data_IF_278588252616
#
_entry.id   IF_278588252616
#
_cell.length_a   1.000
_cell.length_b   1.000
_cell.length_c   1.000
_cell.angle_alpha   90.00
_cell.angle_beta   90.00
_cell.angle_gamma   90.00
#
_symmetry.space_group_name_H-M   'P 1'
#
loop_
_entity.id
_entity.type
_entity.pdbx_description
1 polymer ?
#
# COMPACT_ATOMS: atom_id res chain seq x y z
N UNK A 1 3.41 3.17 -18.72
CA UNK A 1 3.19 2.47 -19.28
C UNK A 1 1.71 1.92 -18.96
N UNK A 2 1.01 1.24 -19.80
CA UNK A 2 -0.27 1.03 -19.09
C UNK A 2 -0.05 -0.16 -18.61
N UNK A 3 -1.30 -0.50 -17.94
CA UNK A 3 -0.88 -2.04 -17.13
C UNK A 3 -0.97 -2.79 -18.01
N UNK A 4 -2.16 -3.27 -18.70
CA UNK A 4 -2.28 -4.23 -19.56
C UNK A 4 -0.42 -4.57 -20.51
N UNK A 5 -0.17 -3.13 -20.90
CA UNK A 5 1.42 -3.53 -21.52
C UNK A 5 2.21 -4.46 -20.43
N UNK A 6 2.09 -3.66 -19.25
CA UNK A 6 2.95 -4.32 -18.08
C UNK A 6 2.99 -5.57 -17.86
N UNK A 7 1.42 -6.04 -18.04
CA UNK A 7 0.79 -7.81 -17.98
C UNK A 7 1.60 -8.38 -18.67
N UNK A 8 1.34 -7.66 -20.52
CA UNK A 8 2.36 -8.82 -21.26
C UNK A 8 3.45 -9.26 -21.21
N UNK A 9 4.72 -7.55 -20.73
CA UNK A 9 5.49 -7.58 -20.68
C UNK A 9 6.54 -9.00 -19.53
N UNK A 10 5.63 -8.68 -18.62
CA UNK A 10 6.14 -9.49 -17.11
C UNK A 10 5.35 -11.20 -17.38
N UNK A 11 4.54 -11.49 -17.82
CA UNK A 11 4.09 -12.66 -18.42
C UNK A 11 5.38 -13.10 -19.45
N UNK A 12 5.57 -12.48 -20.78
CA UNK A 12 6.57 -12.60 -21.55
C UNK A 12 7.85 -13.00 -21.40
N UNK A 13 8.18 -12.51 -19.97
CA UNK A 13 10.08 -12.60 -19.10
C UNK A 13 9.52 -14.07 -18.75
N UNK A 14 8.03 -14.80 -18.53
CA UNK A 14 8.29 -16.25 -17.63
C UNK A 14 7.84 -15.98 -16.38
N UNK A 15 7.63 -14.59 -15.87
CA UNK A 15 6.78 -14.61 -14.42
C UNK A 15 5.53 -15.09 -14.62
N UNK A 16 5.25 -15.83 -13.37
CA UNK A 16 3.75 -15.95 -12.78
C UNK A 16 2.67 -14.90 -11.75
N UNK A 17 3.37 -14.19 -11.70
CA UNK A 17 2.86 -13.05 -10.92
C UNK A 17 3.34 -11.58 -10.96
N UNK A 18 2.81 -10.75 -10.76
CA UNK A 18 2.84 -9.37 -10.64
C UNK A 18 2.56 -8.29 -9.57
N UNK A 19 3.32 -7.81 -9.31
CA UNK A 19 2.87 -6.29 -8.35
C UNK A 19 2.51 -5.22 -8.50
N UNK A 20 1.24 -4.93 -8.44
CA UNK A 20 0.32 -3.85 -8.78
C UNK A 20 0.44 -2.47 -8.30
N UNK A 21 0.54 -1.40 -8.96
CA UNK A 21 1.01 -0.47 -8.32
C UNK A 21 -0.66 0.30 -7.84
N UNK A 22 -0.89 0.60 -6.85
CA UNK A 22 -2.31 1.37 -6.30
C UNK A 22 -2.26 3.05 -6.59
N UNK A 23 -1.37 3.40 -7.90
CA UNK A 23 -1.60 4.65 -8.08
C UNK A 23 -1.98 4.89 -9.47
N UNK A 24 -1.40 5.73 -10.21
CA UNK A 24 -1.01 6.54 -11.31
C UNK A 24 -0.29 5.74 -12.09
N UNK A 25 -0.24 5.70 -13.35
CA UNK A 25 -1.29 5.49 -14.58
C UNK A 25 -1.79 3.95 -14.40
N UNK A 26 -1.92 3.33 -13.22
CA UNK A 26 -2.12 1.71 -13.04
C UNK A 26 -3.29 1.37 -12.40
N UNK A 27 -3.50 1.50 -11.18
CA UNK A 27 -4.65 0.59 -10.54
C UNK A 27 -4.88 1.81 -9.31
N UNK A 28 -5.31 3.00 -9.99
CA UNK A 28 -5.30 4.12 -8.63
C UNK A 28 -6.85 3.73 -8.26
N UNK A 29 -6.52 3.47 -6.93
CA UNK A 29 -8.27 2.89 -6.81
C UNK A 29 -9.99 3.89 -6.16
N UNK A 30 -9.29 5.19 -5.97
CA UNK A 30 -10.43 6.38 -6.47
C UNK A 30 -10.91 6.04 -7.53
N UNK A 31 -10.08 6.31 -9.06
CA UNK A 31 -10.70 6.20 -10.57
C UNK A 31 -10.92 5.44 -11.27
N UNK A 32 -10.65 3.86 -10.37
CA UNK A 32 -10.57 2.58 -11.45
C UNK A 32 -12.15 2.41 -11.44
N UNK A 33 -12.43 2.22 -12.62
CA UNK A 33 -13.80 2.22 -13.38
C UNK A 33 -14.33 0.20 -13.52
N UNK A 34 -15.25 0.11 -13.16
CA UNK A 34 -15.87 -1.45 -12.73
C UNK A 34 -15.16 -2.45 -13.97
N UNK A 35 -15.16 -1.86 -15.18
CA UNK A 35 -14.89 -2.07 -16.75
C UNK A 35 -13.32 -2.59 -16.85
N UNK A 36 -12.68 -1.48 -16.37
CA UNK A 36 -11.17 -0.89 -16.06
C UNK A 36 -10.46 -2.58 -15.48
N UNK A 37 -11.14 -2.48 -13.88
CA UNK A 37 -10.98 -3.80 -13.50
C UNK A 37 -11.48 -5.26 -14.12
N UNK A 38 -12.41 -5.35 -14.65
CA UNK A 38 -12.42 -6.58 -15.49
C UNK A 38 -12.00 -6.86 -16.35
N UNK A 39 -10.89 -5.93 -16.88
CA UNK A 39 -10.05 -5.68 -18.53
C UNK A 39 -8.78 -5.84 -17.49
N UNK A 40 -8.89 -5.23 -16.33
CA UNK A 40 -7.45 -6.11 -15.85
C UNK A 40 -7.02 -7.76 -15.21
N UNK A 41 -8.68 -8.33 -14.47
CA UNK A 41 -8.81 -9.72 -14.20
C UNK A 41 -8.60 -10.51 -15.72
N UNK A 42 -9.86 -10.31 -16.94
CA UNK A 42 -9.38 -11.04 -18.01
C UNK A 42 -8.32 -10.88 -18.84
N UNK A 43 -7.23 -10.25 -18.43
CA UNK A 43 -5.93 -9.83 -19.00
C UNK A 43 -5.11 -10.80 -17.90
N UNK A 44 -4.87 -10.55 -16.81
CA UNK A 44 -4.22 -11.91 -15.99
C UNK A 44 -4.86 -13.19 -15.90
N UNK A 45 -6.21 -13.68 -16.31
CA UNK A 45 -7.01 -14.80 -16.92
C UNK A 45 -6.28 -15.44 -18.53
N UNK A 46 -6.15 -14.65 -19.18
CA UNK A 46 -5.66 -14.53 -20.45
C UNK A 46 -4.05 -15.26 -20.80
N UNK A 47 -3.36 -13.97 -19.56
CA UNK A 47 -1.54 -14.37 -19.46
C UNK A 47 -1.47 -15.59 -18.42
N UNK A 48 -2.26 -16.02 -18.04
CA UNK A 48 -2.27 -17.05 -16.80
C UNK A 48 -1.61 -16.46 -15.38
N UNK A 49 -1.92 -15.37 -14.82
CA UNK A 49 -0.64 -14.58 -14.15
C UNK A 49 -1.42 -14.41 -12.94
N UNK A 50 -1.09 -14.27 -11.88
CA UNK A 50 -1.78 -13.71 -10.18
C UNK A 50 -1.11 -12.65 -10.12
N UNK A 51 -1.78 -12.04 -9.19
CA UNK A 51 -1.57 -10.58 -8.79
C UNK A 51 -0.90 -11.02 -7.24
N UNK A 52 0.55 -10.60 -6.70
CA UNK A 52 1.45 -11.47 -5.96
C UNK A 52 1.19 -10.00 -4.76
N UNK A 53 0.90 -9.22 -5.05
CA UNK A 53 0.69 -7.79 -3.88
C UNK A 53 0.23 -6.50 -4.82
N UNK A 54 -0.53 -5.83 -3.86
CA UNK A 54 -0.69 -4.19 -4.40
C UNK A 54 -0.16 -3.64 -3.78
N UNK A 55 0.93 -2.59 -4.17
CA UNK A 55 1.55 -1.32 -3.85
C UNK A 55 0.66 -0.65 -3.89
N UNK A 56 0.54 0.27 -2.20
CA UNK A 56 -0.70 1.08 -2.24
C UNK A 56 0.23 2.73 -1.53
N UNK A 57 1.80 2.29 -1.95
CA UNK A 57 2.40 3.47 -1.42
C UNK A 57 1.96 4.96 -2.09
N UNK A 58 0.96 5.27 -2.85
CA UNK A 58 0.85 6.76 -3.49
C UNK A 58 1.81 7.64 -3.96
N UNK A 59 2.43 7.62 -4.12
CA UNK A 59 3.52 8.71 -4.82
C UNK A 59 2.85 9.38 -5.57
N UNK A 60 2.05 9.34 -6.69
CA UNK A 60 2.05 10.07 -8.03
C UNK A 60 0.76 10.22 -7.39
N UNK A 61 0.14 9.85 -7.52
CA UNK A 61 -1.59 10.48 -7.58
C UNK A 61 -1.77 11.72 -6.74
N UNK A 62 -0.95 12.39 -5.86
CA UNK A 62 -1.17 13.43 -5.08
C UNK A 62 0.41 13.85 -4.72
N UNK A 63 1.25 13.85 -5.87
CA UNK A 63 2.16 14.75 -6.33
C UNK A 63 2.53 16.06 -5.79
N UNK A 64 2.80 16.53 -4.70
CA UNK A 64 3.24 18.26 -4.47
C UNK A 64 4.28 18.09 -4.70
N UNK A 65 5.23 18.68 -5.52
CA UNK A 65 6.71 19.52 -5.71
C UNK A 65 6.82 19.89 -4.75
N UNK A 66 5.88 20.76 -3.37
CA UNK A 66 6.24 21.00 -1.96
C UNK A 66 6.63 20.59 -0.81
N UNK A 67 6.17 18.78 -1.20
CA UNK A 67 6.12 17.83 -0.14
C UNK A 67 7.11 16.91 0.07
N UNK A 68 7.53 16.45 0.50
CA UNK A 68 8.58 15.17 0.69
C UNK A 68 8.19 14.25 -0.36
N UNK A 69 8.91 13.11 -0.70
CA UNK A 69 8.47 12.26 -1.57
C UNK A 69 8.24 11.07 -0.42
N UNK A 70 7.03 10.33 -0.58
CA UNK A 70 6.16 9.60 0.00
C UNK A 70 5.24 10.26 0.67
N UNK A 71 4.94 11.99 0.40
CA UNK A 71 3.54 12.30 0.99
C UNK A 71 2.34 11.99 -0.05
N UNK A 72 1.25 11.93 0.99
CA UNK A 72 1.27 12.03 2.26
C UNK A 72 1.50 10.88 3.02
N UNK A 73 2.26 10.91 3.90
CA UNK A 73 2.65 9.96 4.93
C UNK A 73 1.54 9.49 6.25
N UNK A 74 2.03 8.56 6.89
CA UNK A 74 0.86 8.10 7.97
C UNK A 74 0.94 9.07 8.93
N UNK A 75 2.04 9.80 8.83
CA UNK A 75 2.56 10.51 10.45
C UNK A 75 2.17 11.74 10.29
N UNK A 76 2.77 12.33 8.84
CA UNK A 76 2.16 13.58 8.74
C UNK A 76 1.42 14.67 9.66
N UNK A 77 2.19 15.66 10.27
CA UNK A 77 1.26 16.54 10.76
C UNK A 77 0.23 17.61 10.88
N UNK A 78 -0.32 17.13 9.78
CA UNK A 78 -1.94 17.60 9.23
C UNK A 78 -2.66 16.47 9.15
N UNK A 79 -3.31 16.31 10.07
CA UNK A 79 -4.98 15.43 9.94
C UNK A 79 -5.05 15.30 8.94
N UNK A 80 -5.48 16.26 7.78
CA UNK A 80 -6.01 16.23 6.59
C UNK A 80 -5.17 15.10 5.76
N UNK A 81 -3.88 15.13 5.74
CA UNK A 81 -2.81 14.27 4.67
C UNK A 81 -2.97 13.37 4.90
N UNK A 82 -3.18 12.90 6.59
CA UNK A 82 -2.90 11.52 7.51
C UNK A 82 -4.43 10.69 6.47
N UNK A 83 -5.46 11.26 6.85
CA UNK A 83 -7.60 10.97 6.04
C UNK A 83 -6.79 10.38 5.13
N UNK A 84 -6.07 11.38 3.96
CA UNK A 84 -5.94 10.50 2.73
C UNK A 84 -5.32 9.30 2.31
N UNK A 85 -4.14 9.23 3.35
CA UNK A 85 -3.06 8.27 3.49
C UNK A 85 -4.24 6.56 3.29
N UNK A 86 -4.81 6.87 5.15
CA UNK A 86 -5.71 5.65 5.02
C UNK A 86 -6.68 5.79 4.40
N UNK A 87 -7.51 6.96 3.79
CA UNK A 87 -8.51 6.66 2.84
C UNK A 87 -8.05 5.84 1.54
N UNK A 88 -7.03 6.02 1.47
CA UNK A 88 -6.08 5.43 0.10
C UNK A 88 -6.03 4.67 0.18
N UNK A 89 -5.58 3.53 1.60
CA UNK A 89 -5.30 1.94 2.20
C UNK A 89 -6.24 1.20 2.09
N UNK A 90 -7.37 1.76 2.96
CA UNK A 90 -8.59 0.84 2.83
C UNK A 90 -9.12 0.73 1.33
N UNK A 91 -9.03 1.41 0.06
CA UNK A 91 -9.58 1.30 -1.29
C UNK A 91 -8.50 0.79 -1.40
N UNK A 92 -7.21 0.62 -1.46
CA UNK A 92 -6.55 -0.25 -1.58
C UNK A 92 -6.64 -1.62 -1.38
N UNK A 93 -7.22 -1.68 -0.21
CA UNK A 93 -7.56 -3.05 0.29
C UNK A 93 -9.01 -3.66 -0.47
N UNK A 94 -9.85 -3.18 -0.47
CA UNK A 94 -11.39 -3.28 -0.82
C UNK A 94 -10.58 -3.20 -3.00
N UNK A 95 -10.15 -2.62 -3.19
CA UNK A 95 -9.72 -3.11 -4.56
C UNK A 95 -8.40 -4.20 -4.58
N UNK A 96 -8.01 -4.51 -3.95
CA UNK A 96 -6.99 -5.98 -4.03
C UNK A 96 -8.11 -7.28 -4.01
N UNK A 97 -9.01 -6.83 -2.97
CA UNK A 97 -10.64 -8.26 -2.69
C UNK A 97 -11.12 -8.30 -3.93
N UNK A 98 -11.27 -7.07 -4.71
CA UNK A 98 -11.86 -7.08 -5.82
C UNK A 98 -11.50 -7.89 -7.15
N UNK A 99 -10.14 -7.62 -7.18
CA UNK A 99 -9.11 -8.10 -8.02
C UNK A 99 -8.58 -9.73 -7.72
N UNK A 100 -8.73 -10.14 -6.46
CA UNK A 100 -8.58 -11.25 -6.14
C UNK A 100 -7.04 -11.28 -5.50
N UNK A 101 -6.50 -10.04 -4.82
CA UNK A 101 -5.04 -10.27 -4.53
C UNK A 101 -5.51 -10.36 -2.93
N UNK A 102 -4.46 -11.03 -2.40
CA UNK A 102 -4.37 -11.67 -0.69
C UNK A 102 -3.53 -10.73 0.41
N UNK A 103 -2.77 -9.70 -0.48
CA UNK A 103 -2.08 -8.69 0.74
C UNK A 103 -2.14 -6.99 -0.48
N UNK A 104 -2.00 -6.32 0.25
CA UNK A 104 -1.15 -4.93 -0.27
C UNK A 104 -0.33 -4.42 0.26
N UNK A 105 0.77 -3.63 0.29
CA UNK A 105 1.98 -2.98 0.88
C UNK A 105 1.09 -1.41 0.96
N UNK A 106 1.86 -0.97 2.34
CA UNK A 106 1.99 0.21 2.60
C UNK A 106 3.65 0.69 3.08
N UNK A 107 4.07 1.81 2.85
CA UNK A 107 5.11 2.62 3.63
C UNK A 107 5.09 2.29 4.87
N UNK A 108 5.89 2.64 5.57
CA UNK A 108 6.26 2.15 7.45
C UNK A 108 6.07 3.42 8.08
N UNK A 109 4.98 4.52 7.63
CA UNK A 109 4.81 5.47 8.42
C UNK A 109 5.41 6.80 8.01
N UNK A 110 5.83 6.77 7.18
CA UNK A 110 6.48 7.95 6.29
C UNK A 110 7.77 8.68 7.22
N UNK A 111 7.97 9.91 6.50
CA UNK A 111 9.25 10.73 7.14
C UNK A 111 8.69 11.09 8.11
N UNK A 112 9.97 11.47 9.01
CA UNK A 112 9.74 12.46 10.57
C UNK A 112 10.12 13.69 9.97
N UNK A 113 9.02 14.67 10.32
CA UNK A 113 8.95 16.17 10.58
C UNK A 113 10.16 16.64 11.34
N UNK A 114 10.59 18.00 10.82
CA UNK A 114 11.43 18.69 11.88
C UNK A 114 10.91 18.53 13.34
N UNK A 115 11.38 17.52 14.35
CA UNK A 115 11.42 18.03 15.56
C UNK A 115 10.46 17.26 15.87
N UNK A 116 10.17 16.11 14.86
CA UNK A 116 8.51 15.06 15.68
C UNK A 116 9.32 14.05 16.34
N UNK A 117 8.35 13.86 17.51
CA UNK A 117 9.40 12.62 18.23
C UNK A 117 9.21 11.35 17.47
N UNK A 118 9.74 10.22 17.67
CA UNK A 118 9.27 8.97 16.98
C UNK A 118 8.56 8.32 17.58
N UNK A 119 8.45 8.46 19.18
CA UNK A 119 7.75 7.55 20.14
C UNK A 119 6.03 8.42 19.73
N UNK A 120 6.12 9.34 19.68
CA UNK A 120 4.57 10.30 19.19
C UNK A 120 4.33 10.09 17.89
N UNK A 121 5.10 9.95 16.66
CA UNK A 121 5.03 9.56 15.02
C UNK A 121 4.74 8.17 15.28
N UNK A 122 5.14 6.91 16.17
CA UNK A 122 4.71 5.88 16.29
C UNK A 122 3.35 5.47 16.93
N UNK A 123 2.81 6.15 17.79
CA UNK A 123 1.69 6.69 18.08
C UNK A 123 0.62 6.94 17.31
N UNK A 124 0.83 8.23 16.22
CA UNK A 124 0.11 8.38 15.26
C UNK A 124 -0.33 7.20 14.30
N UNK A 125 0.90 6.52 14.14
CA UNK A 125 0.71 5.74 12.57
C UNK A 125 0.14 4.07 13.36
N UNK A 126 -0.09 4.33 14.89
CA UNK A 126 -1.13 3.19 14.98
C UNK A 126 -2.21 3.35 15.07
N UNK A 127 -2.16 4.79 15.54
CA UNK A 127 -4.16 5.17 15.78
C UNK A 127 -4.92 5.25 14.36
N UNK A 128 -3.72 6.12 12.87
CA UNK A 128 -4.76 6.18 11.96
C UNK A 128 -4.13 4.83 10.83
N UNK A 129 -3.64 3.72 11.43
CA UNK A 129 -4.01 2.13 10.79
C UNK A 129 -4.54 1.12 11.18
N UNK A 130 -5.18 1.01 12.85
CA UNK A 130 -6.22 0.83 13.19
C UNK A 130 -7.21 0.74 12.26
N UNK A 131 -7.94 1.81 11.97
CA UNK A 131 -9.20 1.52 11.10
C UNK A 131 -9.26 0.60 9.48
N UNK A 132 -7.95 0.85 9.59
CA UNK A 132 -7.34 -0.26 8.16
C UNK A 132 -7.24 -1.25 8.24
N UNK A 133 -6.90 -1.74 9.63
CA UNK A 133 -6.91 -3.31 9.69
C UNK A 133 -7.78 -3.90 10.14
N UNK A 134 -9.10 -2.98 10.56
CA UNK A 134 -10.71 -3.79 10.60
C UNK A 134 -11.10 -3.45 8.93
N UNK A 135 -10.95 -2.77 7.88
CA UNK A 135 -11.13 -3.59 6.67
C UNK A 135 -10.52 -4.17 6.01
N UNK A 136 -9.28 -4.44 6.74
CA UNK A 136 -8.24 -6.05 5.99
C UNK A 136 -9.07 -6.87 6.60
N UNK A 137 -9.59 -7.00 7.57
CA UNK A 137 -10.31 -7.91 7.97
C UNK A 137 -11.70 -8.45 7.85
N UNK A 138 -12.35 -7.32 6.98
CA UNK A 138 -13.61 -7.49 6.29
C UNK A 138 -13.43 -7.43 5.02
N UNK A 139 -12.33 -7.30 4.23
CA UNK A 139 -12.13 -7.60 2.46
C UNK A 139 -11.20 -9.30 2.69
N UNK A 140 -11.07 -9.74 3.97
CA UNK A 140 -9.74 -10.89 3.81
C UNK A 140 -9.01 -10.55 3.31
N UNK A 141 -7.83 -9.40 3.20
CA UNK A 141 -6.66 -9.00 2.38
C UNK A 141 -5.98 -8.32 3.40
N UNK A 142 -4.56 -9.28 3.51
CA UNK A 142 -3.86 -8.71 4.44
C UNK A 142 -3.44 -7.45 4.35
N UNK A 143 -2.66 -6.87 5.36
CA UNK A 143 -1.89 -5.13 5.21
C UNK A 143 -0.41 -5.42 5.51
N UNK A 144 0.68 -5.42 4.17
CA UNK A 144 1.87 -5.47 4.42
C UNK A 144 2.75 -4.41 5.09
N UNK A 145 3.66 -4.23 6.04
CA UNK A 145 4.09 -2.96 6.04
C UNK A 145 5.24 -3.27 5.43
N UNK A 146 6.04 -2.34 4.47
CA UNK A 146 7.54 -2.12 3.87
C UNK A 146 8.22 -1.42 4.67
N UNK A 147 9.44 -2.37 5.34
CA UNK A 147 10.49 -1.23 5.86
C UNK A 147 11.26 -0.29 5.10
N UNK A 148 11.69 0.94 4.78
CA UNK A 148 12.50 1.45 3.85
C UNK A 148 13.33 2.40 5.10
N UNK A 149 14.04 2.49 4.78
CA UNK A 149 15.52 3.36 5.09
C UNK A 149 15.27 5.15 5.01
N UNK A 150 15.31 5.43 6.29
CA UNK A 150 15.31 6.96 6.48
C UNK A 150 13.58 7.50 6.99
N UNK A 151 12.18 6.30 7.22
CA UNK A 151 11.09 6.20 6.90
C UNK A 151 11.07 6.25 8.98
N UNK A 152 9.89 6.00 9.54
CA UNK A 152 9.58 5.80 10.65
C UNK A 152 9.79 4.52 11.43
N UNK A 153 9.47 3.58 10.57
CA UNK A 153 9.87 2.05 10.50
C UNK A 153 10.69 1.58 9.26
N UNK A 154 11.98 1.82 9.94
CA UNK A 154 13.14 1.49 8.55
C UNK A 154 14.08 -0.18 8.89
N UNK A 155 13.89 -0.90 9.78
CA UNK A 155 14.55 -1.80 10.43
C UNK A 155 13.37 -3.09 10.79
N UNK A 156 13.47 -4.12 10.41
CA UNK A 156 12.80 -4.98 11.10
C UNK A 156 12.01 -5.26 12.08
N UNK A 157 13.78 -4.65 13.32
CA UNK A 157 13.32 -4.99 14.60
C UNK A 157 12.46 -3.72 15.12
N UNK A 158 12.43 -2.87 14.85
CA UNK A 158 11.15 -1.88 14.63
C UNK A 158 9.95 -2.38 14.26
N UNK A 159 10.02 -3.09 13.20
CA UNK A 159 8.83 -3.94 12.64
C UNK A 159 8.04 -4.52 13.51
N UNK A 160 9.14 -5.47 14.22
CA UNK A 160 8.75 -6.65 15.19
C UNK A 160 8.04 -6.01 16.63
N UNK A 161 8.71 -4.83 16.84
CA UNK A 161 7.81 -3.90 18.19
C UNK A 161 6.33 -3.41 17.98
N UNK A 162 6.34 -2.99 16.76
CA UNK A 162 5.37 -2.10 16.26
C UNK A 162 4.41 -2.95 16.11
N UNK A 163 4.44 -4.52 15.39
CA UNK A 163 3.32 -5.57 15.07
C UNK A 163 3.30 -6.23 16.36
N UNK A 164 3.97 -6.65 17.51
CA UNK A 164 3.69 -6.49 18.36
C UNK A 164 2.89 -5.84 19.35
N UNK A 165 2.47 -4.37 18.95
CA UNK A 165 1.57 -4.17 19.87
C UNK A 165 0.64 -3.59 19.27
N UNK A 166 0.45 -4.20 17.89
CA UNK A 166 -0.84 -4.33 16.70
C UNK A 166 -1.28 -5.21 17.15
N UNK A 167 -1.01 -6.47 17.67
CA UNK A 167 -1.29 -7.49 17.48
C UNK A 167 -2.78 -8.29 17.22
N UNK A 168 -2.70 -8.01 15.47
CA UNK A 168 -3.25 -8.18 14.49
C UNK A 168 -3.09 -9.62 12.89
N UNK A 169 -3.70 -10.60 13.05
CA UNK A 169 -3.61 -10.99 12.04
C UNK A 169 -3.85 -10.44 10.50
N UNK A 170 -4.20 -9.32 10.07
CA UNK A 170 -4.59 -8.90 9.42
C UNK A 170 -3.44 -7.70 8.90
N UNK A 171 -2.11 -7.57 9.71
CA UNK A 171 -0.93 -7.18 9.62
C UNK A 171 0.34 -8.01 9.22
N UNK A 172 0.87 -7.66 8.45
CA UNK A 172 1.98 -8.46 7.75
C UNK A 172 3.46 -7.45 7.65
N UNK A 173 4.42 -8.56 6.90
CA UNK A 173 5.58 -7.73 6.58
C UNK A 173 5.85 -7.86 5.35
N UNK A 174 6.05 -6.83 4.52
CA UNK A 174 7.02 -6.99 3.27
C UNK A 174 8.40 -7.04 3.61
N UNK A 175 8.80 -8.04 2.79
CA UNK A 175 10.27 -8.58 3.11
C UNK A 175 11.10 -8.35 1.92
N UNK A 176 12.10 -6.72 1.59
CA UNK A 176 12.42 -6.63 0.51
C UNK A 176 14.22 -6.29 1.19
N UNK A 177 15.04 -6.88 -0.03
CA UNK A 177 16.30 -6.96 0.42
C UNK A 177 17.31 -5.99 -0.73
#
# INVERSE_FOLDING_TARGET
MPIDVAIDHVADIGYQGIELLADVPHAWPAGLLEIQKQAIRDKLAERRMTISNINAFMMNAIADPRQPYWHPGWTDPDPHYRAIRREHTKRALELAAQLGAKTISTEPGGLLADGQNRKTATDIFYDELMPCLETAQRVGVTLLIEPEPGLLIERFDQYLEFAARVDSPWLGLKFDI
#
